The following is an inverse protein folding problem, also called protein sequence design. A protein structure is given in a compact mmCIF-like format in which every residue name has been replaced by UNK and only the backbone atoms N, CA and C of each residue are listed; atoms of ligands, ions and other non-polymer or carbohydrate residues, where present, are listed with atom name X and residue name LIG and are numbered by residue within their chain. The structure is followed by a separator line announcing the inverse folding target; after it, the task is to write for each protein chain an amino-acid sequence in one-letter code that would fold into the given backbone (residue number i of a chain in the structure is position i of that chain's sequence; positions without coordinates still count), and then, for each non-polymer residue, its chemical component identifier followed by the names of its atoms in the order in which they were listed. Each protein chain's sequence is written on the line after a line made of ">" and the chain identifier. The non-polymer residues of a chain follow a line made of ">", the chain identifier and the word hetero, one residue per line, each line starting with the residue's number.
data_IF_255725074227
#
_entry.id   IF_255725074227
#
_cell.length_a   1.000
_cell.length_b   1.000
_cell.length_c   1.000
_cell.angle_alpha   90.00
_cell.angle_beta   90.00
_cell.angle_gamma   90.00
#
_symmetry.space_group_name_H-M   'P 1'
#
loop_
_entity.id
_entity.type
_entity.pdbx_description
1 polymer ?
#
# COMPACT_ATOMS: atom_id res chain seq x y z
N UNK A 1 23.05 -29.84 6.91
CA UNK A 1 21.94 -29.32 6.57
C UNK A 1 22.05 -27.35 6.50
N UNK A 2 22.08 -26.82 5.10
CA UNK A 2 21.66 -25.47 4.95
C UNK A 2 20.38 -24.96 5.21
N UNK A 3 19.85 -24.42 6.22
CA UNK A 3 18.02 -24.14 5.84
C UNK A 3 18.44 -22.76 5.07
N UNK A 4 17.84 -23.31 3.60
CA UNK A 4 17.70 -22.01 2.90
C UNK A 4 16.42 -21.45 3.58
N UNK A 5 16.73 -20.18 4.00
CA UNK A 5 15.97 -19.38 4.84
C UNK A 5 14.91 -19.01 2.74
N UNK A 6 12.98 -18.38 2.92
CA UNK A 6 12.90 -18.33 2.11
C UNK A 6 13.07 -17.02 1.38
N UNK A 7 13.60 -16.31 0.51
CA UNK A 7 13.50 -14.89 -0.44
C UNK A 7 12.30 -14.45 0.17
N UNK A 8 12.45 -13.44 1.15
CA UNK A 8 11.08 -12.71 1.57
C UNK A 8 10.91 -12.00 0.76
N UNK A 9 10.12 -11.88 0.24
CA UNK A 9 9.31 -10.57 -1.16
C UNK A 9 10.04 -9.23 -0.69
N UNK A 10 10.76 -8.58 -0.94
CA UNK A 10 11.23 -7.10 -1.00
C UNK A 10 9.85 -6.39 -1.70
N UNK A 11 8.99 -6.16 -0.82
CA UNK A 11 7.94 -5.22 -1.20
C UNK A 11 8.75 -3.48 -1.05
N UNK A 12 9.47 -2.94 -0.99
CA UNK A 12 10.38 -1.93 -0.66
C UNK A 12 11.33 -1.93 -2.34
N UNK A 13 11.46 -2.92 -2.61
CA UNK A 13 12.14 -2.78 -3.85
C UNK A 13 11.44 -3.11 -4.99
N UNK A 14 10.45 -3.55 -4.84
CA UNK A 14 9.37 -3.25 -5.79
C UNK A 14 8.53 -2.01 -5.96
N UNK A 15 8.43 -1.47 -4.95
CA UNK A 15 7.47 -0.15 -5.10
C UNK A 15 8.58 0.37 -5.80
N UNK A 16 9.85 0.47 -5.45
CA UNK A 16 11.45 1.16 -6.31
C UNK A 16 11.35 1.25 -7.37
N UNK A 17 10.97 -0.04 -7.99
CA UNK A 17 11.26 -0.21 -9.32
C UNK A 17 10.10 0.31 -10.11
N UNK A 18 8.82 0.10 -9.50
CA UNK A 18 7.73 0.75 -10.23
C UNK A 18 7.65 1.95 -10.66
N UNK A 19 8.30 2.83 -9.50
CA UNK A 19 8.33 4.54 -9.06
C UNK A 19 9.68 4.74 -10.30
N UNK A 20 10.86 3.95 -10.78
CA UNK A 20 11.63 3.83 -11.09
C UNK A 20 11.41 3.88 -12.64
N UNK A 21 10.49 3.14 -13.34
CA UNK A 21 9.90 2.98 -14.40
C UNK A 21 9.09 3.48 -14.84
N UNK A 22 8.17 4.24 -14.05
CA UNK A 22 7.35 5.65 -14.19
C UNK A 22 8.04 6.69 -14.44
N UNK A 23 9.05 6.84 -13.70
CA UNK A 23 9.78 8.38 -13.79
C UNK A 23 10.74 7.93 -15.31
N UNK A 24 11.48 6.90 -15.82
CA UNK A 24 11.36 6.48 -17.26
C UNK A 24 10.37 6.79 -18.58
N UNK A 25 9.12 6.35 -18.09
CA UNK A 25 8.11 6.57 -18.69
C UNK A 25 8.14 8.50 -19.04
N UNK A 26 8.92 9.38 -18.61
CA UNK A 26 8.59 10.67 -18.83
C UNK A 26 7.56 11.27 -17.27
N UNK A 27 6.81 10.67 -16.55
CA UNK A 27 5.78 10.89 -16.03
C UNK A 27 6.40 11.27 -14.54
N UNK A 28 6.48 12.54 -13.49
CA UNK A 28 7.01 12.79 -12.57
C UNK A 28 6.08 12.15 -11.57
N UNK A 29 6.21 10.91 -10.72
CA UNK A 29 4.97 10.83 -9.92
C UNK A 29 4.25 11.00 -9.28
N UNK A 30 5.60 12.33 -8.44
CA UNK A 30 4.82 13.45 -7.76
C UNK A 30 4.42 15.01 -8.68
N UNK A 31 4.25 14.79 -9.61
CA UNK A 31 3.74 15.56 -10.56
C UNK A 31 2.41 15.33 -11.12
N UNK A 32 0.94 15.87 -11.49
CA UNK A 32 -0.13 15.76 -11.80
C UNK A 32 -0.14 16.18 -12.94
N UNK A 33 0.17 15.61 -14.41
CA UNK A 33 0.71 16.73 -15.51
C UNK A 33 -1.32 16.65 -16.09
N UNK A 34 -2.02 15.65 -15.84
CA UNK A 34 -3.43 15.23 -16.59
C UNK A 34 -4.81 16.04 -15.48
N UNK A 35 -5.47 16.66 -16.42
CA UNK A 35 -7.03 17.28 -15.96
C UNK A 35 -6.97 15.72 -15.45
N UNK A 36 -8.14 15.43 -14.14
CA UNK A 36 -8.74 14.61 -13.27
C UNK A 36 -10.05 13.84 -14.36
N UNK A 37 -9.72 12.99 -14.78
CA UNK A 37 -10.79 11.70 -15.33
C UNK A 37 -11.20 10.74 -14.04
N UNK A 38 -11.98 11.67 -13.06
CA UNK A 38 -12.23 10.81 -12.17
C UNK A 38 -12.79 11.81 -11.06
N UNK A 39 -12.81 11.41 -9.74
CA UNK A 39 -13.33 11.44 -8.28
C UNK A 39 -12.26 13.28 -7.95
N UNK A 40 -10.69 12.88 -8.39
CA UNK A 40 -9.64 13.72 -7.92
C UNK A 40 -9.37 14.04 -6.66
N UNK A 41 -8.23 14.06 -6.35
CA UNK A 41 -7.64 14.41 -4.61
C UNK A 41 -7.38 12.68 -4.46
N UNK A 42 -6.83 12.82 -3.46
CA UNK A 42 -5.75 11.73 -2.32
C UNK A 42 -6.50 10.56 -2.46
N UNK A 43 -5.74 9.27 -2.52
CA UNK A 43 -6.74 8.07 -2.51
C UNK A 43 -6.69 8.18 -1.16
N UNK A 44 -7.93 7.32 -1.21
CA UNK A 44 -8.24 6.90 0.52
C UNK A 44 -8.95 5.83 0.65
N UNK A 45 -8.59 5.39 2.35
CA UNK A 45 -8.73 4.62 2.64
C UNK A 45 -10.28 3.71 2.42
N UNK A 46 -10.70 2.52 2.87
CA UNK A 46 -12.33 2.45 3.13
C UNK A 46 -12.91 3.12 4.52
N UNK A 47 -12.78 4.00 5.42
CA UNK A 47 -13.21 4.47 6.06
C UNK A 47 -12.85 6.31 5.95
N UNK A 48 -12.76 6.61 4.33
CA UNK A 48 -12.40 8.06 4.03
C UNK A 48 -10.85 8.58 4.63
N UNK A 49 -10.29 8.64 5.12
CA UNK A 49 -9.09 8.57 5.69
C UNK A 49 -8.05 8.56 4.35
N UNK A 50 -7.51 9.60 4.11
CA UNK A 50 -6.26 9.70 2.96
C UNK A 50 -5.32 8.93 3.14
N UNK A 51 -4.80 8.38 1.86
CA UNK A 51 -3.39 7.72 2.41
C UNK A 51 -2.62 8.89 2.51
N UNK A 52 -0.80 8.06 2.97
CA UNK A 52 -0.14 9.19 3.08
C UNK A 52 1.62 8.38 2.79
N UNK A 53 2.39 9.48 2.83
CA UNK A 53 3.81 8.87 1.65
C UNK A 53 3.36 8.48 0.72
N UNK A 54 4.53 7.51 0.54
CA UNK A 54 4.67 7.08 -0.83
C UNK A 54 3.69 5.98 -1.38
N UNK A 55 2.50 5.37 -0.27
CA UNK A 55 0.90 5.01 -1.06
C UNK A 55 0.40 5.75 -1.66
N UNK A 56 0.34 7.46 -1.40
CA UNK A 56 -0.26 8.18 -2.52
C UNK A 56 0.07 8.27 -3.76
N UNK A 57 1.23 8.49 -4.19
CA UNK A 57 1.79 8.59 -5.22
C UNK A 57 1.41 7.16 -5.54
N UNK A 58 2.07 6.33 -5.33
CA UNK A 58 2.01 4.66 -5.84
C UNK A 58 0.05 4.66 -6.42
N UNK A 59 -0.81 4.89 -5.24
CA UNK A 59 -1.68 4.36 -5.56
C UNK A 59 -2.40 5.05 -6.43
N UNK A 60 -1.93 6.41 -7.08
CA UNK A 60 -2.76 7.55 -7.83
C UNK A 60 -1.81 6.55 -9.28
N UNK A 61 -0.72 6.24 -9.61
CA UNK A 61 -0.11 6.30 -10.57
C UNK A 61 -1.25 4.48 -11.29
N UNK A 62 -1.30 3.99 -10.16
CA UNK A 62 -1.60 2.49 -10.48
C UNK A 62 -3.17 2.74 -10.83
N UNK A 63 -4.03 3.42 -10.62
CA UNK A 63 -5.58 4.00 -10.44
C UNK A 63 -5.23 4.68 -12.10
N UNK A 64 -4.48 5.34 -12.13
CA UNK A 64 -4.37 6.32 -13.52
C UNK A 64 -4.45 5.05 -14.78
N UNK A 65 -2.85 4.41 -14.59
CA UNK A 65 -2.57 3.47 -15.26
C UNK A 65 -3.65 2.11 -15.66
N UNK A 66 -4.46 2.13 -14.78
CA UNK A 66 -5.45 0.81 -15.37
C UNK A 66 -6.95 1.69 -15.29
N UNK A 67 -6.70 3.06 -15.65
CA UNK A 67 -8.13 3.42 -15.74
C UNK A 67 -9.39 3.91 -14.81
N UNK A 68 -9.15 3.60 -13.25
CA UNK A 68 -9.66 3.60 -11.79
C UNK A 68 -10.73 4.96 -11.69
N UNK A 69 -11.90 5.33 -11.60
CA UNK A 69 -12.69 6.34 -11.35
C UNK A 69 -12.60 6.75 -10.00
N UNK A 70 -12.60 5.59 -9.06
CA UNK A 70 -12.69 5.74 -7.39
C UNK A 70 -11.56 5.93 -6.71
N UNK A 71 -11.32 6.68 -5.40
CA UNK A 71 -10.48 7.10 -4.90
C UNK A 71 -10.24 5.95 -3.54
N UNK A 72 -11.08 5.24 -3.75
CA UNK A 72 -11.50 4.59 -2.74
C UNK A 72 -10.30 2.89 -2.85
N UNK A 73 -9.72 2.93 -1.74
CA UNK A 73 -9.01 1.66 -1.46
C UNK A 73 -8.86 0.85 -0.49
N UNK A 74 -8.95 -0.48 -0.52
CA UNK A 74 -9.27 -1.18 0.90
C UNK A 74 -8.92 -2.28 0.80
N UNK A 75 -8.86 -3.43 1.38
CA UNK A 75 -8.13 -4.76 1.26
C UNK A 75 -9.86 -5.80 1.80
N UNK A 76 -9.63 -7.18 0.58
CA UNK A 76 -10.78 -8.05 0.79
C UNK A 76 -11.27 -8.18 1.57
N UNK A 77 -11.20 -8.23 3.07
CA UNK A 77 -11.99 -8.48 4.04
C UNK A 77 -12.62 -7.31 4.21
N UNK A 78 -11.62 -5.97 3.99
CA UNK A 78 -12.70 -4.40 4.19
C UNK A 78 -13.73 -4.72 3.14
N UNK A 79 -13.65 -5.07 2.10
CA UNK A 79 -14.95 -5.12 0.60
C UNK A 79 -15.84 -5.60 1.31
N UNK A 80 -15.56 -7.19 1.95
CA UNK A 80 -16.96 -7.97 2.41
C UNK A 80 -16.98 -7.32 3.15
N UNK A 81 -16.81 -6.65 4.28
CA UNK A 81 -17.38 -6.44 5.74
C UNK A 81 -18.32 -4.97 5.11
N UNK A 82 -17.94 -4.54 3.90
CA UNK A 82 -19.10 -3.66 3.31
C UNK A 82 -20.01 -3.96 2.65
N UNK A 83 -20.22 -5.46 2.57
CA UNK A 83 -21.26 -6.04 1.88
C UNK A 83 -20.59 -6.22 0.52
N UNK A 84 -19.34 -5.56 -0.16
CA UNK A 84 -19.25 -6.02 -1.11
C UNK A 84 -18.14 -7.31 -1.61
N UNK A 85 -17.77 -7.05 -2.71
CA UNK A 85 -17.16 -8.17 -3.57
C UNK A 85 -16.46 -8.23 -4.53
N UNK A 86 -14.92 -8.52 -4.36
CA UNK A 86 -13.84 -8.14 -5.54
C UNK A 86 -14.46 -9.13 -6.18
N UNK A 87 -14.28 -8.51 -7.45
CA UNK A 87 -14.76 -9.03 -8.92
C UNK A 87 -13.60 -10.32 -9.18
N UNK A 88 -14.01 -11.53 -9.95
CA UNK A 88 -13.13 -12.60 -10.30
C UNK A 88 -12.12 -12.29 -10.99
N UNK A 89 -10.89 -12.98 -11.11
CA UNK A 89 -9.76 -12.37 -12.06
C UNK A 89 -9.33 -10.80 -11.30
N UNK A 90 -9.44 -10.25 -10.79
CA UNK A 90 -9.20 -8.51 -9.97
C UNK A 90 -7.74 -9.07 -9.47
N UNK A 91 -6.62 -8.34 -10.02
CA UNK A 91 -5.76 -8.18 -9.33
C UNK A 91 -5.28 -7.11 -8.34
N UNK A 92 -4.68 -7.30 -6.91
CA UNK A 92 -4.51 -6.34 -6.08
C UNK A 92 -3.46 -5.62 -5.76
N UNK A 93 -3.23 -4.28 -5.18
CA UNK A 93 -2.50 -3.76 -5.47
C UNK A 93 -1.53 -3.53 -4.05
N UNK A 94 -0.20 -3.06 -4.32
CA UNK A 94 0.34 -2.95 -2.69
C UNK A 94 -0.13 -2.24 -1.94
N UNK A 95 -0.63 -1.91 -0.73
CA UNK A 95 -0.05 -0.73 0.10
C UNK A 95 0.84 -0.89 1.28
N UNK A 96 1.77 -0.25 1.11
CA UNK A 96 2.61 -0.04 2.28
C UNK A 96 2.31 0.75 4.07
N UNK A 97 2.99 0.07 5.13
CA UNK A 97 2.35 0.38 6.63
C UNK A 97 3.51 0.76 6.78
N UNK A 98 4.45 1.50 7.23
CA UNK A 98 5.58 1.98 7.65
C UNK A 98 5.43 2.33 9.28
N UNK A 99 6.10 1.73 10.33
CA UNK A 99 6.21 2.40 11.86
C UNK A 99 6.72 1.88 12.65
N UNK A 100 7.17 2.38 13.94
CA UNK A 100 7.83 1.60 14.90
C UNK A 100 7.60 0.97 16.34
N UNK A 101 7.72 -0.02 16.82
CA UNK A 101 7.25 0.25 17.82
C UNK A 101 8.65 -0.40 19.03
N UNK A 102 8.04 0.09 20.21
CA UNK A 102 9.33 0.05 21.52
C UNK A 102 9.57 -1.40 21.91
N UNK A 103 10.26 -2.29 22.31
CA UNK A 103 10.85 -3.52 22.82
C UNK A 103 11.51 -3.24 23.95
N UNK A 104 11.16 -3.28 25.29
CA UNK A 104 12.12 -4.13 26.31
C UNK A 104 12.89 -5.01 25.87
N UNK A 105 14.08 -5.11 26.41
CA UNK A 105 14.99 -6.48 26.05
C UNK A 105 15.74 -5.71 27.48
N UNK A 106 16.25 -7.15 27.82
CA UNK A 106 17.51 -7.33 28.95
C UNK A 106 19.09 -6.81 28.11
N UNK A 107 20.11 -6.15 28.68
CA UNK A 107 20.87 -6.04 28.16
C UNK A 107 22.07 -6.81 28.54
N UNK A 108 22.58 -7.33 27.27
CA UNK A 108 22.98 -9.14 27.68
C UNK A 108 24.33 -8.94 28.25
N UNK A 109 24.93 -7.89 28.84
CA UNK A 109 25.76 -7.57 29.66
C UNK A 109 26.11 -6.84 30.71
N UNK A 110 24.90 -5.94 30.80
CA UNK A 110 24.28 -5.65 32.52
C UNK A 110 23.59 -5.74 32.71
N UNK A 111 22.56 -6.82 32.72
CA UNK A 111 20.76 -6.93 32.60
C UNK A 111 20.00 -6.12 32.83
N UNK A 112 20.28 -4.66 32.79
CA UNK A 112 19.69 -3.60 32.47
C UNK A 112 18.42 -3.62 31.62
N UNK A 113 17.55 -3.66 32.03
CA UNK A 113 16.43 -3.33 30.75
C UNK A 113 16.33 -1.89 29.92
N UNK A 114 16.40 -2.12 28.78
CA UNK A 114 17.01 -1.15 27.70
C UNK A 114 15.68 -1.23 27.04
N UNK A 115 15.20 0.13 26.41
CA UNK A 115 13.76 0.46 25.32
C UNK A 115 14.79 0.49 24.28
N UNK A 116 14.11 -0.49 23.01
CA UNK A 116 14.68 -0.74 21.89
C UNK A 116 13.53 -0.82 21.05
N UNK A 117 13.82 0.79 19.64
CA UNK A 117 12.95 0.90 18.79
C UNK A 117 13.24 0.09 17.91
N UNK A 118 12.28 -0.72 17.40
CA UNK A 118 12.20 -1.77 16.47
C UNK A 118 11.51 -0.95 15.19
N UNK A 119 12.21 -0.80 13.75
CA UNK A 119 11.17 0.19 13.23
C UNK A 119 11.11 -1.30 12.04
N UNK A 120 9.49 -1.19 11.27
CA UNK A 120 8.95 -2.44 10.27
C UNK A 120 8.17 -1.52 9.62
N UNK A 121 8.32 -2.59 8.27
CA UNK A 121 7.18 -2.31 7.32
C UNK A 121 6.46 -3.39 6.71
N UNK A 122 4.95 -3.45 7.25
CA UNK A 122 3.94 -3.83 6.46
C UNK A 122 3.68 -3.64 5.33
N UNK A 123 3.31 -4.51 4.55
CA UNK A 123 2.12 -4.60 3.23
C UNK A 123 0.90 -5.16 2.86
N UNK A 124 0.19 -4.35 2.44
CA UNK A 124 -1.21 -5.33 2.49
C UNK A 124 -1.74 -5.41 0.95
N UNK A 125 -2.50 -6.25 0.61
CA UNK A 125 -2.79 -6.23 -0.85
C UNK A 125 -4.62 -5.77 -0.81
N UNK A 126 -4.82 -4.58 -1.50
CA UNK A 126 -5.48 -3.82 -1.52
C UNK A 126 -6.15 -3.50 -2.51
N UNK A 127 -7.68 -3.63 -3.22
CA UNK A 127 -8.15 -3.50 -4.15
C UNK A 127 -8.92 -1.73 -4.47
N UNK A 128 -9.30 -1.18 -5.44
CA UNK A 128 -9.83 -0.40 -5.90
C UNK A 128 -11.17 -0.51 -5.50
N UNK A 129 -11.94 0.24 -5.41
CA UNK A 129 -13.33 0.50 -5.27
C UNK A 129 -14.34 -0.08 -6.28
N UNK A 130 -13.43 0.29 -7.67
CA UNK A 130 -14.34 0.02 -9.06
C UNK A 130 -13.63 -1.74 -9.29
N UNK A 131 -13.18 -1.81 -8.33
CA UNK A 131 -12.98 -3.52 -8.59
C UNK A 131 -13.61 -4.66 -7.97
N UNK A 132 -14.41 -3.54 -7.26
CA UNK A 132 -15.59 -4.30 -5.94
C UNK A 132 -16.68 -4.02 -6.44
N UNK A 133 -17.67 -5.28 -6.61
CA UNK A 133 -19.11 -4.83 -6.89
C UNK A 133 -19.69 -5.11 -5.41
N UNK A 134 -21.04 -4.07 -5.05
CA UNK A 134 -21.80 -4.33 -4.25
C UNK A 134 -21.39 -3.54 -2.97
N UNK A 135 -20.79 -2.84 -3.33
CA UNK A 135 -20.26 -1.99 -2.31
C UNK A 135 -20.93 -0.84 -2.04
N UNK A 136 -21.62 0.11 -0.73
CA UNK A 136 -22.24 1.06 -0.74
C UNK A 136 -21.60 2.64 -1.40
N UNK A 137 -22.99 3.39 -1.83
CA UNK A 137 -23.35 4.44 -2.72
C UNK A 137 -22.22 5.53 -1.98
#
# INVERSE_FOLDING_TARGET
>A
MSFRQPVRRDVAAEITDLIIRKIEEGVPPWSRPWRSNGAGGRPLRHCGTPYQGINVLYLWALGDALGYRSRYWMTYRQAESLGGHVRKGESGAISVYYSSFKKTEEHPETGKEVERSIRFLRHYIVFNADQVDGLPP
#
